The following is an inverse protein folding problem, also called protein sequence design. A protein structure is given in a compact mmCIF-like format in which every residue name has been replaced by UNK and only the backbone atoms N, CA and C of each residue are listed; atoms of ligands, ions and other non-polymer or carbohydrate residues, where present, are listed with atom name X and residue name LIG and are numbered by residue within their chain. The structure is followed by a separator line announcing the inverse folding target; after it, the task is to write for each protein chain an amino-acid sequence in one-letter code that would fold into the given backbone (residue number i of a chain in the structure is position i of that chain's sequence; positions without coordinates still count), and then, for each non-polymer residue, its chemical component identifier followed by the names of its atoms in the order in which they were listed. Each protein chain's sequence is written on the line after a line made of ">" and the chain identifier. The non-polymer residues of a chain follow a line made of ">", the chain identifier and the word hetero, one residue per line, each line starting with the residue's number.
data_IF_734448051482
#
_entry.id   IF_734448051482
#
_cell.length_a   1.000
_cell.length_b   1.000
_cell.length_c   1.000
_cell.angle_alpha   90.00
_cell.angle_beta   90.00
_cell.angle_gamma   90.00
#
_symmetry.space_group_name_H-M   'P 1'
#
loop_
_entity.id
_entity.type
_entity.pdbx_description
1 polymer ?
#
# COMPACT_ATOMS: atom_id res chain seq x y z
N UNK A 1 -19.29 -10.70 5.37
CA UNK A 1 -17.81 -11.15 6.37
C UNK A 1 -16.90 -11.38 5.81
N UNK A 2 -16.36 -12.24 4.83
CA UNK A 2 -15.41 -11.79 3.98
C UNK A 2 -14.87 -10.81 3.15
N UNK A 3 -15.93 -10.57 2.09
CA UNK A 3 -15.93 -9.16 1.43
C UNK A 3 -16.27 -8.07 2.25
N UNK A 4 -16.72 -7.94 3.26
CA UNK A 4 -16.64 -6.54 4.09
C UNK A 4 -15.27 -6.54 4.54
N UNK A 5 -14.41 -7.65 5.52
CA UNK A 5 -12.79 -7.72 5.68
C UNK A 5 -11.81 -7.39 4.59
N UNK A 6 -12.66 -8.06 3.22
CA UNK A 6 -11.50 -7.03 2.19
C UNK A 6 -11.85 -5.75 1.67
N UNK A 7 -12.97 -5.32 1.61
CA UNK A 7 -13.00 -3.88 1.75
C UNK A 7 -12.36 -3.19 2.33
N UNK A 8 -12.17 -3.44 4.00
CA UNK A 8 -10.93 -2.81 5.03
C UNK A 8 -9.80 -3.12 4.89
N UNK A 9 -9.25 -4.27 4.11
CA UNK A 9 -8.16 -4.03 3.06
C UNK A 9 -7.66 -3.66 2.17
N UNK A 10 -8.93 -3.56 1.41
CA UNK A 10 -8.80 -2.55 -0.05
C UNK A 10 -8.23 -1.00 0.19
N UNK A 11 -9.16 -0.18 1.70
CA UNK A 11 -9.33 1.15 1.66
C UNK A 11 -8.26 1.02 2.05
N UNK A 12 -7.59 0.25 3.50
CA UNK A 12 -7.15 0.89 3.95
C UNK A 12 -5.57 0.89 3.60
N UNK A 13 -5.46 -0.01 2.37
CA UNK A 13 -4.44 0.41 1.24
C UNK A 13 -4.34 1.40 0.70
N UNK A 14 -5.72 1.79 0.29
CA UNK A 14 -5.49 2.90 -0.95
C UNK A 14 -5.33 4.11 0.30
N UNK A 15 -5.17 4.30 1.44
CA UNK A 15 -5.24 5.48 2.27
C UNK A 15 -3.41 5.17 2.70
N UNK A 16 -3.26 4.18 2.82
CA UNK A 16 -1.69 3.34 3.13
C UNK A 16 -0.82 4.26 1.21
N UNK A 17 -1.71 3.95 0.22
CA UNK A 17 -0.80 4.38 -0.98
C UNK A 17 -0.47 5.86 -1.32
N UNK A 18 -1.82 6.33 -1.06
CA UNK A 18 -1.68 7.53 -0.52
C UNK A 18 -0.85 8.37 0.20
N UNK A 19 -0.80 7.90 1.57
CA UNK A 19 0.32 9.02 2.59
C UNK A 19 1.55 8.43 1.95
N UNK A 20 1.90 7.13 2.12
CA UNK A 20 3.45 6.85 1.31
C UNK A 20 3.74 7.60 -0.16
N UNK A 21 3.00 7.83 -1.10
CA UNK A 21 2.85 8.89 -1.87
C UNK A 21 2.72 10.03 -1.82
N UNK A 22 2.04 10.83 -0.98
CA UNK A 22 2.82 12.14 -0.33
C UNK A 22 4.24 12.33 0.42
N UNK A 23 4.50 11.31 1.32
CA UNK A 23 5.85 11.07 1.92
C UNK A 23 7.00 10.93 1.22
N UNK A 24 7.14 9.83 0.40
CA UNK A 24 8.37 9.89 -0.92
C UNK A 24 8.28 11.06 -2.04
N UNK A 25 7.15 11.73 -2.10
CA UNK A 25 6.86 12.81 -2.58
C UNK A 25 8.19 14.30 -1.88
N UNK A 26 7.83 14.40 -0.65
CA UNK A 26 8.70 14.95 0.08
C UNK A 26 10.51 14.89 0.09
N UNK A 27 11.21 13.65 -0.48
CA UNK A 27 12.20 13.10 -0.38
C UNK A 27 12.68 13.06 -1.41
N UNK A 28 13.67 13.29 -2.07
CA UNK A 28 14.65 13.17 -3.33
C UNK A 28 14.38 11.39 -4.16
N UNK A 29 13.92 10.66 -3.17
CA UNK A 29 13.82 9.68 -3.74
C UNK A 29 13.62 8.88 -5.11
N UNK A 30 14.52 8.21 -6.01
CA UNK A 30 13.85 8.29 -6.98
C UNK A 30 13.91 6.59 -8.15
N UNK A 31 13.56 6.52 -8.90
CA UNK A 31 13.62 5.15 -9.73
C UNK A 31 13.43 4.01 -8.84
N UNK A 32 13.70 2.70 -9.34
CA UNK A 32 13.49 1.19 -8.79
C UNK A 32 13.74 1.40 -7.27
N UNK A 33 14.39 2.13 -7.06
CA UNK A 33 14.50 1.94 -5.07
C UNK A 33 13.06 2.14 -4.46
N UNK A 34 12.35 3.58 -5.16
CA UNK A 34 11.24 3.54 -4.87
C UNK A 34 9.88 2.82 -5.12
N UNK A 35 10.05 2.62 -5.69
CA UNK A 35 8.87 1.44 -5.96
C UNK A 35 8.88 0.19 -5.51
N UNK A 36 10.38 -0.37 -5.33
CA UNK A 36 10.43 -1.31 -4.30
C UNK A 36 10.67 -1.32 -2.49
N UNK A 37 10.39 -0.17 -2.17
CA UNK A 37 10.30 0.31 -1.20
C UNK A 37 8.79 0.35 -0.88
N UNK A 38 7.88 1.02 -1.88
CA UNK A 38 6.92 1.01 -1.48
C UNK A 38 6.26 -0.32 -1.74
N UNK A 39 6.49 -1.36 -2.68
CA UNK A 39 6.32 -2.85 -2.40
C UNK A 39 6.85 -3.30 -0.88
N UNK A 40 7.45 -3.57 -0.88
CA UNK A 40 7.93 -4.11 0.80
C UNK A 40 7.47 -3.25 1.98
N UNK A 41 6.92 -1.96 1.88
CA UNK A 41 6.36 -1.24 3.28
C UNK A 41 4.72 -1.00 3.01
N UNK A 42 4.42 -1.50 1.68
CA UNK A 42 2.54 -1.46 1.47
C UNK A 42 2.21 -3.38 1.88
N UNK A 43 3.08 -4.00 1.42
CA UNK A 43 3.03 -5.61 1.97
C UNK A 43 2.93 -5.30 2.87
N UNK A 44 4.54 -5.20 3.33
CA UNK A 44 4.50 -5.29 5.34
C UNK A 44 3.98 -4.96 6.18
N UNK A 45 3.10 -3.98 5.82
CA UNK A 45 2.45 -2.80 6.48
C UNK A 45 0.58 -3.82 6.85
N UNK A 46 0.14 -3.99 5.68
CA UNK A 46 -0.52 -5.21 5.14
C UNK A 46 -1.21 -6.11 6.11
N UNK A 47 0.54 -7.10 6.14
CA UNK A 47 0.72 -8.34 6.62
C UNK A 47 0.60 -8.52 7.79
N UNK A 48 1.46 -7.37 8.56
CA UNK A 48 1.44 -7.07 9.51
C UNK A 48 -0.19 -6.69 10.41
N UNK A 49 -0.93 -5.96 9.63
CA UNK A 49 -1.94 -5.57 10.59
C UNK A 49 -2.93 -6.95 10.67
N UNK A 50 -3.27 -7.72 9.58
CA UNK A 50 -3.74 -8.74 9.38
C UNK A 50 -3.21 -10.10 10.05
N UNK A 51 -2.18 -9.93 10.92
CA UNK A 51 -1.24 -11.13 11.20
C UNK A 51 -1.24 -10.30 12.84
N UNK A 52 -1.64 -9.58 13.25
CA UNK A 52 -1.37 -9.11 14.80
C UNK A 52 -2.76 -8.69 15.18
N UNK A 53 -3.41 -8.21 14.17
CA UNK A 53 -4.97 -7.05 14.93
C UNK A 53 -5.72 -8.47 14.99
N UNK A 54 -6.03 -9.21 13.99
CA UNK A 54 -7.15 -10.20 14.42
C UNK A 54 -6.82 -11.47 14.74
N UNK A 55 -6.09 -12.87 14.89
CA UNK A 55 -5.43 -13.73 14.78
C UNK A 55 -6.45 -14.31 14.03
N UNK A 56 -6.76 -14.16 13.39
CA UNK A 56 -8.08 -14.88 12.28
C UNK A 56 -7.29 -15.66 11.53
N UNK A 57 -8.40 -17.17 11.69
CA UNK A 57 -7.09 -18.24 10.70
C UNK A 57 -7.77 -18.14 9.48
N UNK A 58 -6.36 -17.78 8.76
CA UNK A 58 -6.13 -16.59 7.42
C UNK A 58 -6.83 -17.51 6.29
N UNK A 59 -7.27 -19.40 6.59
CA UNK A 59 -7.46 -20.35 5.83
C UNK A 59 -9.07 -20.20 5.36
N UNK A 60 -9.50 -19.26 6.31
CA UNK A 60 -11.04 -18.86 6.41
C UNK A 60 -11.29 -17.85 5.32
N UNK A 61 -10.31 -17.15 5.32
CA UNK A 61 -10.22 -16.15 4.28
C UNK A 61 -9.62 -15.88 2.89
N UNK A 62 -9.46 -17.13 2.32
CA UNK A 62 -8.22 -17.68 1.09
C UNK A 62 -6.81 -17.44 1.43
N UNK A 63 -6.37 -17.63 2.04
CA UNK A 63 -4.72 -17.15 2.74
C UNK A 63 -4.39 -16.04 2.81
N UNK A 64 -3.29 -16.03 3.30
CA UNK A 64 -2.34 -14.60 3.42
C UNK A 64 -2.56 -14.02 1.98
N UNK A 65 -1.81 -14.86 1.12
CA UNK A 65 -1.71 -14.41 -0.48
C UNK A 65 -3.12 -13.65 -1.12
N UNK A 66 -4.16 -14.04 -0.59
CA UNK A 66 -5.31 -13.56 -0.56
C UNK A 66 -5.61 -12.11 -0.81
N UNK A 67 -5.06 -12.01 0.72
CA UNK A 67 -4.90 -10.75 1.52
C UNK A 67 -4.22 -9.89 1.24
N UNK A 68 -2.78 -10.68 0.60
CA UNK A 68 -2.25 -9.26 0.01
C UNK A 68 -2.13 -8.80 -0.96
N UNK A 69 -2.55 -9.69 -2.13
CA UNK A 69 -2.23 -9.17 -3.61
C UNK A 69 -4.17 -8.14 -3.65
N UNK A 70 -4.91 -7.92 -2.50
CA UNK A 70 -6.64 -7.43 -2.68
C UNK A 70 -5.94 -5.93 -2.48
N UNK A 71 -6.16 -5.02 -3.34
CA UNK A 71 -6.24 -3.41 -3.61
C UNK A 71 -5.13 -3.00 -3.77
N UNK A 72 -3.49 -3.95 -4.13
CA UNK A 72 -2.53 -3.85 -4.40
C UNK A 72 -1.92 -2.40 -5.50
N UNK A 73 -2.72 -3.15 -6.40
CA UNK A 73 -2.27 -2.67 -8.08
C UNK A 73 -3.30 -1.60 -7.91
N UNK A 74 -4.18 -1.06 -7.73
CA UNK A 74 -5.05 0.21 -7.39
C UNK A 74 -4.23 1.52 -5.81
N UNK A 75 -3.57 0.37 -4.99
CA UNK A 75 -3.00 1.37 -4.42
C UNK A 75 -1.81 1.61 -4.70
N UNK A 76 -1.41 1.29 -5.14
CA UNK A 76 0.18 1.34 -6.26
C UNK A 76 0.19 2.24 -7.49
N UNK A 77 -1.28 2.25 -8.02
CA UNK A 77 -1.64 3.36 -8.87
C UNK A 77 -1.75 4.80 -8.18
N UNK A 78 -2.30 5.11 -7.09
CA UNK A 78 -2.56 5.97 -6.17
C UNK A 78 -1.10 6.66 -5.28
N UNK A 79 0.00 6.02 -5.22
CA UNK A 79 1.10 6.19 -4.86
C UNK A 79 1.67 6.49 -6.10
N UNK A 80 1.89 6.23 -6.88
CA UNK A 80 2.66 7.04 -8.26
C UNK A 80 2.09 7.99 -8.45
N UNK A 81 0.90 8.18 -8.62
CA UNK A 81 0.22 9.68 -9.25
C UNK A 81 0.58 10.52 -7.64
N UNK A 82 0.27 10.34 -6.55
CA UNK A 82 0.87 11.60 -5.95
C UNK A 82 2.16 11.61 -5.22
N UNK A 83 2.74 10.30 -5.38
CA UNK A 83 4.62 10.52 -5.86
C UNK A 83 4.76 11.59 -6.44
N UNK A 84 4.67 11.28 -8.19
CA UNK A 84 5.01 12.15 -9.28
C UNK A 84 4.66 13.36 -8.73
N UNK A 85 3.15 13.61 -8.65
CA UNK A 85 3.04 15.29 -8.22
C UNK A 85 3.51 15.91 -7.84
N UNK A 86 3.88 15.47 -6.18
CA UNK A 86 4.12 15.71 -5.08
C UNK A 86 6.08 16.32 -4.97
N UNK A 87 6.12 14.92 -6.04
CA UNK A 87 8.02 15.18 -5.93
C UNK A 87 8.09 16.40 -7.41
N UNK A 88 7.64 16.61 -8.56
CA UNK A 88 7.24 16.98 -9.96
C UNK A 88 7.33 18.81 -8.99
N UNK A 89 6.25 18.97 -8.09
CA UNK A 89 5.51 20.10 -7.75
C UNK A 89 7.13 20.88 -7.25
N UNK A 90 7.83 20.01 -6.25
CA UNK A 90 9.05 20.56 -4.98
C UNK A 90 10.25 20.85 -5.74
N UNK A 91 10.30 19.67 -7.13
CA UNK A 91 12.04 19.45 -7.73
C UNK A 91 11.34 20.48 -9.13
N UNK A 92 10.92 21.46 -9.14
CA UNK A 92 10.41 22.12 -10.83
C UNK A 92 11.58 23.27 -10.49
N UNK A 93 12.92 22.80 -10.97
CA UNK A 93 13.90 23.48 -11.03
C UNK A 93 13.99 23.40 -12.89
#
# INVERSE_FOLDING_TARGET
>A
MLDEFLDVIYWSRQALGIIIGLLWGLIPLKGFVALLLFAVVNAGLIYLYFSNFQSVDEEEFGGPWELTKEGFMTSFAGFLVTWIIIYSGLNFD
#
